data_IF_388574170669
#
_entry.id   IF_388574170669
#
_cell.length_a   1.000
_cell.length_b   1.000
_cell.length_c   1.000
_cell.angle_alpha   90.00
_cell.angle_beta   90.00
_cell.angle_gamma   90.00
#
_symmetry.space_group_name_H-M   'P 1'
#
loop_
_entity.id
_entity.type
_entity.pdbx_description
1 polymer ?
#
# COMPACT_ATOMS: atom_id res chain seq x y z
N UNK A 1 -6.73 -0.86 -22.07
CA UNK A 1 -7.44 -1.47 -20.45
C UNK A 1 -7.88 -0.68 -19.90
N UNK A 2 -8.49 0.00 -19.97
CA UNK A 2 -9.66 0.97 -18.61
C UNK A 2 -9.97 0.65 -17.29
N UNK A 3 -10.21 -1.06 -17.38
CA UNK A 3 -10.42 -1.59 -16.02
C UNK A 3 -9.60 -1.91 -15.25
N UNK A 4 -8.27 -2.25 -15.58
CA UNK A 4 -6.87 -1.77 -14.61
C UNK A 4 -6.55 -0.80 -13.71
N UNK A 5 -6.61 0.91 -14.29
CA UNK A 5 -6.34 1.47 -13.64
C UNK A 5 -7.84 2.10 -12.51
N UNK A 6 -8.73 1.37 -13.07
CA UNK A 6 -9.98 2.08 -11.92
C UNK A 6 -10.15 0.43 -10.75
N UNK A 7 -9.04 -0.32 -10.97
CA UNK A 7 -8.87 -1.59 -9.67
C UNK A 7 -8.15 -0.55 -8.79
N UNK A 8 -6.51 0.00 -9.38
CA UNK A 8 -5.93 0.32 -8.85
C UNK A 8 -6.50 1.50 -8.14
N UNK A 9 -7.19 2.47 -8.73
CA UNK A 9 -7.69 3.49 -7.79
C UNK A 9 -8.27 3.43 -6.48
N UNK A 10 -9.20 2.30 -6.80
CA UNK A 10 -9.90 1.50 -6.42
C UNK A 10 -8.73 0.97 -4.59
N UNK A 11 -8.24 0.25 -5.01
CA UNK A 11 -7.27 0.06 -3.56
C UNK A 11 -6.52 0.96 -3.12
N UNK A 12 -6.01 1.89 -4.14
CA UNK A 12 -5.38 2.84 -3.20
C UNK A 12 -6.10 3.68 -2.53
N UNK A 13 -7.36 4.14 -2.57
CA UNK A 13 -8.58 4.59 -1.86
C UNK A 13 -8.74 3.83 -0.38
N UNK A 14 -8.77 2.29 -0.45
CA UNK A 14 -9.62 1.40 0.15
C UNK A 14 -7.34 1.76 1.43
N UNK A 15 -6.75 0.94 0.45
CA UNK A 15 -5.45 1.53 1.12
C UNK A 15 -5.60 2.88 2.28
N UNK A 16 -5.50 3.94 1.29
CA UNK A 16 -5.86 5.32 2.29
C UNK A 16 -6.69 5.23 3.47
N UNK A 17 -7.92 5.17 3.49
CA UNK A 17 -8.75 4.66 4.50
C UNK A 17 -8.48 3.56 5.75
N UNK A 18 -7.87 2.75 5.38
CA UNK A 18 -7.12 1.70 5.98
C UNK A 18 -6.07 2.92 7.44
N UNK A 19 -5.22 3.04 6.30
CA UNK A 19 -4.09 3.77 7.24
C UNK A 19 -4.23 4.97 8.35
N UNK A 20 -5.61 5.55 7.56
CA UNK A 20 -6.25 6.53 8.87
C UNK A 20 -6.65 5.45 10.00
N UNK A 21 -7.72 4.62 9.65
CA UNK A 21 -8.36 3.70 10.99
C UNK A 21 -6.81 3.02 11.95
N UNK A 22 -6.02 2.73 11.21
CA UNK A 22 -4.96 2.20 11.77
C UNK A 22 -3.74 3.10 12.36
N UNK A 23 -3.64 4.37 11.97
CA UNK A 23 -3.46 5.69 12.71
C UNK A 23 -4.08 5.41 14.14
N UNK A 24 -5.21 6.13 14.18
CA UNK A 24 -6.56 6.66 14.80
C UNK A 24 -6.76 5.34 15.60
N UNK A 25 -6.42 4.27 15.67
CA UNK A 25 -6.81 3.18 16.79
C UNK A 25 -5.30 2.57 17.12
N UNK A 26 -3.83 3.09 17.01
CA UNK A 26 -2.45 2.52 17.39
C UNK A 26 -2.70 0.45 17.03
N UNK A 27 -3.36 0.36 15.45
CA UNK A 27 -3.69 -1.45 15.19
C UNK A 27 -2.51 -0.93 14.38
N UNK A 28 -1.76 -2.31 14.13
CA UNK A 28 -0.96 -2.95 12.87
C UNK A 28 -1.70 -3.41 11.93
N UNK A 29 -1.37 -3.47 10.63
CA UNK A 29 -1.76 -4.53 9.64
C UNK A 29 -1.02 -4.90 8.88
N UNK A 30 -1.47 -5.72 8.22
CA UNK A 30 -0.84 -6.39 7.36
C UNK A 30 -0.90 -6.92 5.89
N UNK A 31 -0.74 -6.45 4.66
CA UNK A 31 -1.53 -6.76 3.83
C UNK A 31 -0.35 -7.77 2.97
N UNK A 32 -0.97 -8.84 2.72
CA UNK A 32 -0.58 -9.54 1.59
C UNK A 32 -1.20 -10.11 0.53
N UNK A 33 -0.21 -10.07 -0.59
CA UNK A 33 -0.70 -9.90 -2.19
C UNK A 33 0.29 -11.18 -2.55
N UNK A 34 -0.71 -12.22 -3.64
CA UNK A 34 0.60 -12.91 -4.31
C UNK A 34 1.13 -12.69 -5.57
N UNK A 35 2.55 -12.80 -5.13
CA UNK A 35 3.38 -12.06 -6.01
C UNK A 35 3.09 -12.12 -7.87
N UNK A 36 2.78 -13.87 -7.78
CA UNK A 36 2.41 -13.77 -9.54
C UNK A 36 1.47 -13.08 -9.81
N UNK A 37 0.10 -12.85 -9.24
CA UNK A 37 -0.76 -12.26 -9.36
C UNK A 37 -0.77 -10.50 -9.25
N UNK A 38 0.47 -9.94 -8.96
CA UNK A 38 0.22 -8.69 -8.34
C UNK A 38 1.41 -8.11 -9.64
N UNK A 39 0.51 -7.64 -10.89
CA UNK A 39 1.52 -6.62 -11.71
C UNK A 39 2.34 -5.52 -11.16
N UNK A 40 3.32 -4.83 -11.94
CA UNK A 40 4.34 -4.60 -11.63
C UNK A 40 3.61 -2.84 -11.43
N UNK A 41 2.72 -2.41 -12.13
CA UNK A 41 1.84 -1.39 -11.78
C UNK A 41 1.34 -1.35 -10.60
N UNK A 42 0.47 -2.68 -10.32
CA UNK A 42 0.02 -2.58 -8.65
C UNK A 42 1.16 -2.13 -7.45
N UNK A 43 1.85 -3.14 -8.18
CA UNK A 43 3.02 -3.33 -6.70
C UNK A 43 3.76 -2.06 -6.87
N UNK A 44 3.87 -1.22 -7.80
CA UNK A 44 4.82 0.29 -7.26
C UNK A 44 3.56 1.00 -6.72
N UNK A 45 2.29 0.72 -6.61
CA UNK A 45 0.95 1.64 -6.36
C UNK A 45 1.08 1.21 -4.87
N UNK A 46 1.01 -0.01 -4.53
CA UNK A 46 1.22 -0.62 -2.99
C UNK A 46 2.34 -0.38 -2.25
N UNK A 47 3.41 -0.03 -2.88
CA UNK A 47 4.97 0.42 -2.71
C UNK A 47 4.69 1.97 -1.72
N UNK A 48 3.90 2.69 -2.36
CA UNK A 48 3.63 3.97 -2.07
C UNK A 48 2.26 4.03 -1.04
N UNK A 49 2.09 2.66 -0.66
CA UNK A 49 1.04 3.06 0.57
C UNK A 49 1.62 2.33 1.65
N UNK A 50 2.46 1.41 1.64
CA UNK A 50 3.01 0.70 2.76
C UNK A 50 4.41 1.36 2.79
N UNK A 51 4.96 0.90 4.05
CA UNK A 51 6.74 1.65 4.86
C UNK A 51 7.60 0.40 4.97
N UNK A 52 7.03 -0.97 4.93
CA UNK A 52 7.65 -2.43 4.63
C UNK A 52 7.40 -3.00 3.83
N UNK A 53 7.99 -3.94 2.68
CA UNK A 53 7.51 -4.70 2.40
C UNK A 53 8.34 -6.14 2.50
N UNK A 54 7.97 -7.10 2.73
CA UNK A 54 7.77 -8.31 2.98
C UNK A 54 8.11 -9.56 2.32
N UNK A 55 9.10 -10.29 2.12
CA UNK A 55 9.46 -11.37 1.05
C UNK A 55 9.61 -12.34 1.51
N UNK A 56 9.82 -13.82 1.22
CA UNK A 56 10.11 -15.13 1.60
C UNK A 56 11.42 -14.97 2.58
N UNK A 57 12.69 -13.55 1.49
CA UNK A 57 13.97 -13.40 1.41
C UNK A 57 14.44 -12.54 2.13
N UNK A 58 13.00 -11.71 2.48
CA UNK A 58 13.76 -10.38 2.70
C UNK A 58 12.63 -9.46 3.40
N UNK A 59 13.19 -8.24 4.33
CA UNK A 59 12.49 -7.23 4.53
C UNK A 59 13.36 -5.89 4.15
N UNK A 60 12.02 -5.03 3.22
CA UNK A 60 12.58 -4.03 2.57
C UNK A 60 11.89 -2.93 3.07
N UNK A 61 12.55 -1.56 4.26
CA UNK A 61 12.20 -0.62 3.60
C UNK A 61 11.80 0.35 2.89
N UNK A 62 10.53 0.65 2.91
CA UNK A 62 10.20 1.10 0.94
C UNK A 62 10.30 2.73 1.85
N UNK A 63 10.43 3.71 0.71
CA UNK A 63 10.17 4.89 0.64
C UNK A 63 8.79 5.21 0.98
N UNK A 64 8.35 5.61 2.53
CA UNK A 64 7.01 6.26 2.99
C UNK A 64 6.88 7.54 2.59
N UNK A 65 6.19 7.70 1.64
CA UNK A 65 5.99 9.36 0.87
C UNK A 65 5.79 9.98 2.11
N UNK A 66 6.39 11.16 2.44
CA UNK A 66 6.87 11.88 3.12
C UNK A 66 5.49 13.11 2.78
N UNK A 67 4.82 12.68 2.00
CA UNK A 67 4.07 13.94 1.81
C UNK A 67 2.67 13.49 1.87
N UNK A 68 2.39 12.35 2.13
CA UNK A 68 0.70 12.51 2.93
C UNK A 68 0.16 12.60 4.94
N UNK A 69 1.18 12.89 5.28
CA UNK A 69 0.97 13.54 6.56
C UNK A 69 1.16 14.91 6.20
N UNK A 70 -0.52 15.13 5.93
CA UNK A 70 -1.09 16.48 6.25
C UNK A 70 -1.49 16.71 7.95
N UNK A 71 -0.12 17.46 8.57
CA UNK A 71 0.06 17.93 9.38
C UNK A 71 -1.61 18.54 9.71
N UNK A 72 -2.58 18.19 10.82
CA UNK A 72 -3.71 18.69 11.00
C UNK A 72 -3.92 20.13 11.09
#
# INVERSE_FOLDING_TARGET
MIYDKEIHDNIAEYEQKLDKIINEKGIVSVCAYNAIRTAEALKAMLENCHGIMITDDETVNLKWPLLKRSTD
#
